data_IF_983281559637
#
_entry.id   IF_983281559637
#
_cell.length_a   1.000
_cell.length_b   1.000
_cell.length_c   1.000
_cell.angle_alpha   90.00
_cell.angle_beta   90.00
_cell.angle_gamma   90.00
#
_symmetry.space_group_name_H-M   'P 1'
#
loop_
_entity.id
_entity.type
_entity.pdbx_description
1 polymer ?
#
# COMPACT_ATOMS: atom_id res chain seq x y z
N UNK A 1 -16.67 -5.90 11.69
CA UNK A 1 -17.67 -4.72 11.28
C UNK A 1 -18.21 -5.61 10.12
N UNK A 2 -19.41 -5.97 9.75
CA UNK A 2 -20.85 -6.66 8.98
C UNK A 2 -20.75 -5.73 7.88
N UNK A 3 -19.98 -4.13 7.87
CA UNK A 3 -20.37 -3.55 6.88
C UNK A 3 -19.32 -3.10 6.04
N UNK A 4 -18.00 -3.56 6.46
CA UNK A 4 -17.02 -3.52 5.51
C UNK A 4 -16.67 -5.00 3.89
N UNK A 5 -16.20 -4.04 3.27
CA UNK A 5 -16.56 -5.30 2.13
C UNK A 5 -14.61 -6.12 2.21
N UNK A 6 -15.26 -7.19 2.60
CA UNK A 6 -14.14 -8.43 2.62
C UNK A 6 -13.42 -8.87 1.38
N UNK A 7 -13.90 -8.26 0.15
CA UNK A 7 -13.43 -8.35 -1.05
C UNK A 7 -12.20 -7.53 -1.29
N UNK A 8 -11.79 -6.25 -0.56
CA UNK A 8 -10.86 -5.44 -0.27
C UNK A 8 -10.05 -5.23 0.86
N UNK A 9 -8.72 -5.55 0.31
CA UNK A 9 -7.68 -6.24 1.80
C UNK A 9 -6.69 -4.78 1.04
N UNK A 10 -6.87 -3.93 2.06
CA UNK A 10 -5.59 -2.47 2.20
C UNK A 10 -4.49 -2.67 2.99
N UNK A 11 -3.36 -2.74 2.49
CA UNK A 11 -1.71 -3.62 3.18
C UNK A 11 -1.11 -2.08 2.93
N UNK A 12 -0.95 -2.13 4.57
CA UNK A 12 -0.18 -0.95 5.24
C UNK A 12 1.25 -1.59 5.53
N UNK A 13 2.08 -0.41 6.19
CA UNK A 13 3.26 -0.51 6.41
C UNK A 13 3.03 -1.27 8.04
N UNK A 14 2.62 0.16 8.80
CA UNK A 14 2.43 0.10 9.83
C UNK A 14 0.96 0.11 10.56
N UNK A 15 0.92 -0.21 12.40
CA UNK A 15 -0.60 0.19 12.63
C UNK A 15 -0.97 1.66 12.72
N UNK A 16 0.10 2.91 12.64
CA UNK A 16 -0.29 4.49 12.38
C UNK A 16 -1.00 4.18 11.24
N UNK A 17 -0.03 4.10 10.12
CA UNK A 17 -0.94 3.97 8.67
C UNK A 17 -2.42 3.46 8.59
N UNK A 18 -2.75 2.23 8.94
CA UNK A 18 -3.96 1.68 9.23
C UNK A 18 -4.99 2.58 10.15
N UNK A 19 -4.25 3.75 11.33
CA UNK A 19 -5.49 4.61 11.77
C UNK A 19 -5.09 5.48 11.18
N UNK A 20 -4.28 6.20 10.25
CA UNK A 20 -4.26 7.41 9.34
C UNK A 20 -5.75 6.69 8.48
N UNK A 21 -5.55 6.14 7.39
CA UNK A 21 -6.82 5.53 6.26
C UNK A 21 -7.45 5.26 6.93
N UNK A 22 -8.02 4.78 8.42
CA UNK A 22 -9.26 5.05 9.05
C UNK A 22 -9.72 6.20 9.33
N UNK A 23 -9.15 7.22 9.87
CA UNK A 23 -9.72 8.34 10.13
C UNK A 23 -10.28 9.17 9.04
N UNK A 24 -9.31 8.87 8.25
CA UNK A 24 -9.96 9.57 5.92
C UNK A 24 -11.59 9.32 6.25
N UNK A 25 -11.65 8.40 6.88
CA UNK A 25 -13.43 7.63 6.51
C UNK A 25 -13.62 7.04 5.02
N UNK A 26 -12.59 7.59 3.88
CA UNK A 26 -12.87 7.13 2.63
C UNK A 26 -12.99 5.40 1.91
N UNK A 27 -12.02 4.54 3.20
CA UNK A 27 -11.76 3.06 3.04
C UNK A 27 -12.79 2.37 3.73
N UNK A 28 -13.76 1.02 3.33
CA UNK A 28 -14.39 0.52 3.40
C UNK A 28 -13.85 -1.30 2.97
N UNK A 29 -12.90 -1.31 2.95
CA UNK A 29 -12.97 -2.70 3.12
C UNK A 29 -11.79 -2.85 4.37
N UNK A 30 -10.88 -4.06 4.02
CA UNK A 30 -10.47 -4.79 5.46
C UNK A 30 -8.99 -3.79 5.21
N UNK A 31 -7.98 -4.20 6.27
CA UNK A 31 -6.48 -3.96 6.55
C UNK A 31 -6.01 -5.21 7.01
N UNK A 32 -4.37 -5.09 6.24
CA UNK A 32 -3.73 -5.70 6.59
C UNK A 32 -2.36 -4.88 7.28
N UNK A 33 -1.77 -5.34 8.40
CA UNK A 33 -0.46 -4.58 8.72
C UNK A 33 0.86 -5.64 8.66
N UNK A 34 1.54 -5.47 7.60
CA UNK A 34 2.81 -6.08 7.26
C UNK A 34 3.86 -5.99 8.48
N UNK A 35 3.99 -4.88 9.74
CA UNK A 35 5.19 -4.47 10.49
C UNK A 35 6.03 -4.05 9.94
N UNK A 36 6.37 -3.23 9.08
CA UNK A 36 7.48 -2.76 8.57
C UNK A 36 7.30 -2.80 6.81
N UNK A 37 8.40 -2.74 6.12
CA UNK A 37 9.02 -2.67 5.04
C UNK A 37 10.11 -3.09 4.78
N UNK A 38 10.64 -4.14 3.51
CA UNK A 38 12.06 -4.46 3.02
C UNK A 38 12.43 -3.35 3.06
N UNK A 39 13.96 -3.90 4.22
CA UNK A 39 15.07 -2.70 3.93
C UNK A 39 16.40 -3.80 3.36
N UNK A 40 17.23 -3.54 2.48
CA UNK A 40 18.39 -4.26 1.98
C UNK A 40 19.35 -3.69 3.18
N UNK A 41 19.40 -2.36 3.30
CA UNK A 41 20.47 -1.55 4.16
C UNK A 41 20.38 -2.61 5.64
N UNK A 42 18.92 -2.39 6.32
CA UNK A 42 18.59 -3.06 7.86
C UNK A 42 18.90 -4.78 7.69
N UNK A 43 19.28 -5.63 6.57
CA UNK A 43 18.91 -6.78 6.21
C UNK A 43 17.56 -7.37 6.82
N UNK A 44 16.40 -6.48 6.69
CA UNK A 44 15.08 -7.16 6.49
C UNK A 44 14.91 -7.25 5.23
N UNK A 45 14.59 -8.76 5.49
CA UNK A 45 13.66 -9.48 3.94
C UNK A 45 11.66 -9.51 4.01
N UNK A 46 11.42 -9.54 3.16
CA UNK A 46 9.97 -9.88 2.98
C UNK A 46 9.40 -10.78 3.88
N UNK A 47 10.12 -11.93 4.42
CA UNK A 47 10.31 -12.74 5.69
C UNK A 47 9.89 -12.15 6.95
N UNK A 48 10.26 -11.42 7.31
CA UNK A 48 10.36 -10.28 8.67
C UNK A 48 9.43 -9.36 8.54
N UNK A 49 8.51 -9.12 7.26
CA UNK A 49 7.18 -7.65 7.50
C UNK A 49 6.19 -8.89 7.36
N UNK A 50 6.17 -10.12 7.31
CA UNK A 50 4.56 -11.03 7.63
C UNK A 50 3.75 -11.25 6.19
N UNK A 51 4.97 -10.95 4.82
CA UNK A 51 4.49 -10.85 3.84
C UNK A 51 3.82 -12.41 3.51
N UNK A 52 4.51 -13.53 4.07
CA UNK A 52 3.89 -14.46 3.85
C UNK A 52 2.55 -14.56 4.55
N UNK A 53 1.95 -14.41 5.82
CA UNK A 53 0.33 -14.34 6.08
C UNK A 53 -0.18 -13.22 5.27
N UNK A 54 0.41 -12.39 4.69
CA UNK A 54 -0.79 -11.54 3.90
C UNK A 54 -0.88 -12.19 2.77
N UNK A 55 -0.16 -13.12 1.90
CA UNK A 55 -0.27 -13.80 1.23
C UNK A 55 -1.28 -15.31 1.17
N UNK A 56 -1.18 -15.43 2.44
CA UNK A 56 -2.22 -16.89 2.94
C UNK A 56 -3.55 -15.96 2.75
N UNK A 57 -3.60 -14.65 3.55
CA UNK A 57 -5.03 -13.68 3.63
C UNK A 57 -5.55 -13.32 2.68
N UNK A 58 -4.81 -13.05 1.63
CA UNK A 58 -5.34 -12.67 0.36
C UNK A 58 -5.47 -13.73 -0.78
N UNK A 59 -5.00 -15.03 -0.39
CA UNK A 59 -5.19 -16.03 -1.16
C UNK A 59 -6.75 -16.80 -0.36
N UNK A 60 -7.99 -16.42 0.08
CA UNK A 60 -8.48 -17.02 1.13
C UNK A 60 -9.95 -17.36 0.35
N UNK A 61 -9.80 -16.87 -1.11
CA UNK A 61 -10.87 -16.84 -2.04
C UNK A 61 -11.43 -15.99 -1.83
N UNK A 62 -11.74 -14.81 -0.76
CA UNK A 62 -12.61 -14.14 -0.67
C UNK A 62 -12.50 -12.65 -1.00
N UNK A 63 -10.84 -11.94 -1.25
CA UNK A 63 -10.25 -11.37 -2.12
C UNK A 63 -9.93 -10.91 -2.65
N UNK A 64 -10.40 -10.05 -3.53
CA UNK A 64 -10.65 -9.71 -5.19
C UNK A 64 -9.35 -8.74 -5.26
N UNK A 65 -9.54 -7.65 -4.66
CA UNK A 65 -8.63 -6.84 -4.99
C UNK A 65 -7.60 -6.41 -3.92
N UNK A 66 -5.99 -6.19 -3.79
CA UNK A 66 -5.45 -5.80 -2.60
C UNK A 66 -4.65 -4.65 -3.34
N UNK A 67 -4.89 -3.56 -2.18
CA UNK A 67 -4.45 -2.26 -2.53
C UNK A 67 -3.40 -2.06 -1.64
N UNK A 68 -2.39 -1.44 -2.25
CA UNK A 68 -0.86 -1.76 -1.66
C UNK A 68 -0.21 -0.17 -1.31
N UNK A 69 -0.95 0.39 -0.27
CA UNK A 69 -0.51 1.21 0.53
C UNK A 69 0.69 1.39 1.52
N UNK A 70 1.74 1.14 1.26
CA UNK A 70 3.29 1.12 1.64
C UNK A 70 3.88 2.36 1.27
N UNK A 71 4.60 2.80 2.01
CA UNK A 71 5.09 4.23 1.27
C UNK A 71 5.89 4.37 0.06
N UNK A 72 5.87 5.80 -0.47
CA UNK A 72 6.47 6.27 -1.08
C UNK A 72 8.14 6.38 -1.52
N UNK A 73 8.59 6.13 -0.68
CA UNK A 73 10.36 5.92 -0.02
C UNK A 73 10.90 4.58 -1.23
N UNK A 74 11.93 4.50 -0.83
CA UNK A 74 12.72 3.72 -1.98
C UNK A 74 12.06 2.42 -1.47
N UNK A 75 13.21 2.01 -0.08
CA UNK A 75 12.19 0.96 0.68
C UNK A 75 10.61 0.56 0.35
N UNK A 76 9.43 1.19 0.63
CA UNK A 76 8.16 0.79 -0.14
C UNK A 76 7.94 1.10 -1.12
N UNK A 77 8.53 1.51 -2.00
CA UNK A 77 8.53 1.26 -3.69
C UNK A 77 9.22 -0.59 -3.95
N UNK A 78 9.84 -0.56 -3.19
CA UNK A 78 10.67 -2.19 -3.52
C UNK A 78 9.72 -3.14 -2.90
N UNK A 79 8.98 -2.69 -1.44
CA UNK A 79 8.25 -3.93 -0.54
C UNK A 79 6.98 -3.51 -1.59
N UNK A 80 6.56 -2.53 -2.27
CA UNK A 80 5.36 -2.96 -3.26
C UNK A 80 5.64 -3.71 -4.15
N UNK A 81 6.45 -3.39 -5.02
CA UNK A 81 6.65 -3.95 -6.32
C UNK A 81 6.81 -5.46 -5.71
N UNK A 82 7.77 -5.94 -4.67
CA UNK A 82 7.17 -7.16 -4.83
C UNK A 82 6.09 -7.97 -3.76
N UNK A 83 5.10 -7.34 -3.73
CA UNK A 83 4.37 -7.84 -3.21
C UNK A 83 3.48 -7.79 -3.93
N UNK A 84 3.39 -7.09 -5.06
CA UNK A 84 2.15 -6.74 -6.07
C UNK A 84 2.98 -8.04 -7.17
N UNK A 85 3.98 -8.56 -7.63
CA UNK A 85 4.52 -9.08 -8.37
C UNK A 85 4.08 -10.56 -7.88
N UNK A 86 4.09 -10.87 -6.50
CA UNK A 86 3.39 -12.22 -6.08
C UNK A 86 1.92 -12.26 -5.58
N UNK A 87 1.45 -11.31 -5.61
CA UNK A 87 -0.20 -11.21 -5.66
C UNK A 87 -0.50 -11.32 -7.15
N UNK A 88 -0.15 -10.81 -8.12
CA UNK A 88 -0.76 -11.23 -9.28
C UNK A 88 -0.30 -12.19 -9.83
N UNK A 89 0.89 -13.09 -9.23
CA UNK A 89 1.02 -14.32 -9.59
C UNK A 89 0.05 -15.68 -9.33
N UNK A 90 -0.66 -15.24 -8.31
CA UNK A 90 -1.95 -15.40 -7.38
C UNK A 90 -3.21 -15.66 -8.37
N UNK A 91 -3.09 -14.01 -9.16
CA UNK A 91 -4.23 -13.77 -9.85
C UNK A 91 -5.05 -13.15 -9.44
N UNK A 92 -4.53 -12.29 -8.73
CA UNK A 92 -5.19 -11.34 -7.83
C UNK A 92 -5.06 -10.26 -8.58
N UNK A 93 -6.16 -8.95 -8.55
CA UNK A 93 -5.88 -7.43 -8.72
C UNK A 93 -5.21 -6.99 -7.97
N UNK A 94 -4.26 -6.18 -8.40
CA UNK A 94 -3.36 -5.33 -6.98
C UNK A 94 -2.77 -4.07 -7.58
N UNK A 95 -3.90 -3.20 -7.23
CA UNK A 95 -3.47 -1.57 -7.54
C UNK A 95 -2.95 -1.19 -5.98
N UNK A 96 -2.20 0.76 -6.55
CA UNK A 96 -1.59 1.06 -5.88
C UNK A 96 -2.02 2.72 -5.20
N UNK A 97 -1.95 3.30 -4.17
CA UNK A 97 -2.31 4.37 -3.98
C UNK A 97 -1.72 5.57 -4.97
N UNK A 98 -2.73 6.16 -5.49
CA UNK A 98 -1.68 7.58 -6.15
C UNK A 98 -0.94 8.19 -5.32
N UNK A 99 0.43 9.03 -5.96
CA UNK A 99 1.04 9.40 -5.75
C UNK A 99 1.25 11.09 -6.25
N UNK A 100 0.64 12.02 -5.41
CA UNK A 100 0.49 13.27 -5.86
C UNK A 100 0.76 14.11 -4.66
N UNK A 101 0.24 15.57 -5.28
CA UNK A 101 0.65 16.84 -4.71
C UNK A 101 -1.05 17.06 -3.71
N UNK A 102 -0.74 16.75 -2.38
CA UNK A 102 -1.53 17.51 -1.22
C UNK A 102 -3.26 18.81 -2.00
N UNK A 103 -3.86 18.28 -1.46
CA UNK A 103 -5.07 19.38 -1.97
C UNK A 103 -4.71 20.36 -0.72
N UNK A 104 -4.44 21.11 -1.00
CA UNK A 104 -4.69 22.61 0.09
C UNK A 104 -2.87 23.06 0.21
N UNK A 105 -2.06 22.87 -0.47
CA UNK A 105 -0.56 22.55 -0.56
C UNK A 105 0.01 23.77 -1.82
N UNK A 106 0.61 24.51 -1.18
CA UNK A 106 0.94 25.85 -1.81
C UNK A 106 2.37 25.28 -2.76
N UNK A 107 2.79 25.41 -4.00
CA UNK A 107 3.96 24.22 -4.74
C UNK A 107 4.83 24.45 -4.72
N UNK A 108 5.28 25.69 -4.11
CA UNK A 108 6.73 26.07 -3.33
C UNK A 108 7.07 25.23 -2.18
N UNK A 109 6.27 24.64 -1.88
CA UNK A 109 6.58 24.01 -0.47
C UNK A 109 6.26 21.95 -0.59
N UNK A 110 6.16 21.62 -2.56
CA UNK A 110 5.98 20.68 -2.85
C UNK A 110 7.47 20.11 -3.10
N UNK A 111 8.04 19.23 -2.64
CA UNK A 111 9.04 18.13 -3.21
C UNK A 111 9.05 18.14 -5.31
N UNK A 112 10.29 18.62 -5.86
CA UNK A 112 10.31 18.42 -6.94
C UNK A 112 9.88 17.14 -7.54
N UNK A 113 10.22 15.92 -6.93
CA UNK A 113 9.71 14.87 -7.61
C UNK A 113 8.63 14.38 -7.72
N UNK A 114 7.32 14.98 -6.64
CA UNK A 114 5.99 14.52 -6.89
C UNK A 114 5.37 15.96 -7.41
N UNK A 115 6.11 17.07 -7.67
CA UNK A 115 5.50 18.05 -8.79
C UNK A 115 5.64 17.11 -10.34
N UNK A 116 6.95 16.59 -10.13
CA UNK A 116 7.18 15.75 -11.35
C UNK A 116 6.37 14.95 -12.15
N UNK A 117 6.10 13.97 -10.98
CA UNK A 117 5.02 12.70 -11.41
C UNK A 117 3.73 13.11 -11.35
N UNK A 118 3.27 14.64 -10.08
CA UNK A 118 1.91 15.10 -10.82
C UNK A 118 1.37 15.92 -12.25
N UNK A 119 2.60 16.02 -12.77
CA UNK A 119 2.83 16.63 -14.62
C UNK A 119 2.56 15.90 -15.49
N UNK A 120 2.87 13.96 -15.30
CA UNK A 120 3.39 12.94 -16.07
C UNK A 120 2.13 12.40 -15.65
N UNK A 121 1.34 12.29 -14.82
CA UNK A 121 -0.06 11.62 -14.50
C UNK A 121 -1.12 12.63 -14.69
N UNK A 122 -0.97 14.01 -15.51
CA UNK A 122 -2.23 15.09 -16.10
C UNK A 122 -2.98 14.22 -16.51
N UNK A 123 -4.12 14.45 -16.52
CA UNK A 123 -5.48 13.87 -17.45
C UNK A 123 -6.24 14.79 -17.90
#
# INVERSE_FOLDING_TARGET
DTRRDARLLCVVETPADQAALERSGGYKGLYFVLMGRISPLDGVGADDIGAAHLLERANDGVVHEVILATGFTAEGEVTAHALAAALRARGLKVTRLARGVPAGSELEYVDLSTIAHALVDRR
#
